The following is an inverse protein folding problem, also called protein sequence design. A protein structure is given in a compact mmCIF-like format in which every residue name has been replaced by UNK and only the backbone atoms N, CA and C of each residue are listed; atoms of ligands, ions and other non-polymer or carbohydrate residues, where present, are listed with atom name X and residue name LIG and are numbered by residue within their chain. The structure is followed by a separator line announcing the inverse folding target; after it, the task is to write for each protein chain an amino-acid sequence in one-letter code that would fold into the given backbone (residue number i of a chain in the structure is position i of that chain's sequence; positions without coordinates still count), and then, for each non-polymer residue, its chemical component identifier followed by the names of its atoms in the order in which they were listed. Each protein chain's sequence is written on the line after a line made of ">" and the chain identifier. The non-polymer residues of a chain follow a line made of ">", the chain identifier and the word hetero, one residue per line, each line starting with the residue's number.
data_IF_369115008014
#
_entry.id   IF_369115008014
#
_cell.length_a   1.000
_cell.length_b   1.000
_cell.length_c   1.000
_cell.angle_alpha   90.00
_cell.angle_beta   90.00
_cell.angle_gamma   90.00
#
_symmetry.space_group_name_H-M   'P 1'
#
loop_
_entity.id
_entity.type
_entity.pdbx_description
1 polymer ?
#
# COMPACT_ATOMS: atom_id res chain seq x y z
N UNK A 1 -2.45 2.34 11.00
CA UNK A 1 -1.54 3.03 10.25
C UNK A 1 -2.41 4.75 10.57
N UNK A 2 -1.47 5.74 10.77
CA UNK A 2 -1.64 7.18 10.91
C UNK A 2 -1.06 7.98 10.19
N UNK A 3 -0.85 9.03 10.42
CA UNK A 3 -0.43 10.06 9.33
C UNK A 3 1.00 10.32 8.78
N UNK A 4 2.08 9.26 9.37
CA UNK A 4 3.01 8.94 8.93
C UNK A 4 3.59 7.37 9.09
N UNK A 5 3.08 6.67 9.79
CA UNK A 5 3.08 5.19 9.85
C UNK A 5 2.00 4.56 9.14
N UNK A 6 2.53 3.41 7.89
CA UNK A 6 1.65 2.92 7.40
C UNK A 6 1.59 1.19 8.50
N UNK A 7 0.50 0.37 7.80
CA UNK A 7 0.57 -0.81 8.80
C UNK A 7 0.71 -2.32 7.65
N UNK A 8 1.11 -3.46 8.24
CA UNK A 8 1.09 -4.13 7.40
C UNK A 8 0.81 -5.60 8.09
N UNK A 9 -0.04 -6.34 7.23
CA UNK A 9 -0.72 -7.93 7.58
C UNK A 9 -0.80 -8.71 6.12
N UNK A 10 0.12 -9.56 6.78
CA UNK A 10 0.33 -10.70 6.32
C UNK A 10 -1.45 -11.28 5.78
N UNK A 11 -1.32 -12.00 3.85
CA UNK A 11 -1.76 -12.23 3.01
C UNK A 11 -1.94 -13.42 2.81
N UNK A 12 -0.64 -14.09 2.50
CA UNK A 12 0.34 -15.45 2.32
C UNK A 12 1.40 -15.55 2.86
N UNK A 13 1.40 -16.54 3.66
CA UNK A 13 3.06 -16.23 3.44
C UNK A 13 3.21 -18.02 3.97
N UNK A 14 4.40 -17.89 2.66
CA UNK A 14 4.95 -19.41 2.32
C UNK A 14 6.71 -19.80 2.75
N UNK A 15 7.55 -18.51 3.28
CA UNK A 15 8.46 -18.41 4.11
C UNK A 15 8.61 -18.84 5.19
N UNK A 16 7.50 -18.22 6.08
CA UNK A 16 7.74 -18.77 7.46
C UNK A 16 8.44 -17.29 8.50
N UNK A 17 8.98 -15.95 7.59
CA UNK A 17 9.71 -15.54 8.44
C UNK A 17 8.79 -14.24 8.42
N UNK A 18 7.95 -14.08 8.03
CA UNK A 18 7.10 -12.35 8.38
C UNK A 18 6.36 -12.49 9.67
N UNK A 19 6.74 -12.24 11.03
CA UNK A 19 6.38 -11.25 11.83
C UNK A 19 6.52 -9.79 12.20
N UNK A 20 5.64 -9.37 13.41
CA UNK A 20 5.44 -7.99 13.76
C UNK A 20 6.87 -7.45 13.67
N UNK A 21 8.13 -8.37 14.34
CA UNK A 21 8.94 -8.07 15.16
C UNK A 21 10.61 -8.12 14.12
N UNK A 22 9.75 -9.39 12.64
CA UNK A 22 10.93 -9.62 11.94
C UNK A 22 10.03 -9.35 10.89
N UNK A 23 9.72 -8.16 10.10
CA UNK A 23 8.81 -8.52 8.62
C UNK A 23 9.65 -8.87 7.98
N UNK A 24 9.91 -9.52 7.48
CA UNK A 24 10.99 -9.73 6.22
C UNK A 24 10.01 -10.89 5.46
N UNK A 25 9.87 -10.30 3.99
CA UNK A 25 9.12 -10.74 2.81
C UNK A 25 10.16 -11.28 2.12
N UNK A 26 9.72 -12.35 1.87
CA UNK A 26 10.60 -13.32 0.92
C UNK A 26 9.88 -13.89 -0.48
N UNK A 27 10.43 -14.87 -0.91
CA UNK A 27 9.55 -14.98 -2.40
C UNK A 27 8.39 -16.17 -2.64
N UNK A 28 7.29 -15.48 -2.75
CA UNK A 28 6.09 -16.05 -3.35
C UNK A 28 5.17 -15.32 -1.43
N UNK A 29 5.52 -14.57 -0.94
CA UNK A 29 5.24 -14.02 0.17
C UNK A 29 4.20 -13.07 -0.14
N UNK A 30 2.94 -12.39 0.41
CA UNK A 30 2.30 -11.31 -0.42
C UNK A 30 2.23 -10.85 1.24
N UNK A 31 1.91 -9.70 1.16
CA UNK A 31 1.40 -8.48 2.45
C UNK A 31 0.56 -7.52 2.01
N UNK A 32 -0.58 -6.87 2.81
CA UNK A 32 -1.57 -5.87 1.99
C UNK A 32 -0.42 -4.81 3.31
N UNK A 33 -0.43 -3.45 2.67
CA UNK A 33 0.14 -2.62 3.25
C UNK A 33 -1.08 -1.46 3.17
N UNK A 34 -1.73 -0.82 4.42
CA UNK A 34 -2.59 -0.14 4.57
C UNK A 34 -1.68 0.92 4.93
N UNK A 35 -2.65 2.13 4.23
CA UNK A 35 -2.17 4.25 4.35
C UNK A 35 -3.54 4.56 4.50
N UNK A 36 -3.16 5.11 5.37
CA UNK A 36 -4.46 6.16 5.90
C UNK A 36 -4.31 7.78 5.01
N UNK A 37 -4.65 7.68 4.08
CA UNK A 37 -4.21 9.10 2.97
C UNK A 37 -5.28 9.96 3.78
N UNK A 38 -6.37 10.19 4.40
CA UNK A 38 -7.02 11.02 5.33
C UNK A 38 -6.24 11.79 6.11
N UNK A 39 -5.84 10.62 7.24
CA UNK A 39 -4.81 11.14 8.19
C UNK A 39 -3.66 11.64 7.95
N UNK A 40 -2.97 11.20 6.81
CA UNK A 40 -1.85 11.90 5.99
C UNK A 40 -2.31 13.11 5.12
N UNK A 41 -3.32 14.30 5.38
CA UNK A 41 -4.15 15.00 4.79
C UNK A 41 -4.38 14.66 3.31
N UNK A 42 -4.17 13.78 2.88
CA UNK A 42 -4.31 13.45 1.09
C UNK A 42 -5.37 13.02 0.82
N UNK A 43 -6.47 14.16 0.33
CA UNK A 43 -7.69 14.23 -0.25
C UNK A 43 -7.54 13.34 -1.36
N UNK A 44 -8.70 11.94 -1.98
CA UNK A 44 -8.46 11.25 -2.76
C UNK A 44 -9.73 11.62 -3.45
N UNK A 45 -9.99 13.22 -3.96
CA UNK A 45 -10.94 13.28 -4.44
C UNK A 45 -10.96 12.67 -6.18
N UNK A 46 -11.92 12.31 -6.86
CA UNK A 46 -12.23 11.99 -7.79
C UNK A 46 -11.38 12.84 -8.83
N UNK A 47 -11.01 12.07 -9.70
CA UNK A 47 -9.66 12.74 -11.19
C UNK A 47 -8.31 12.92 -10.30
N UNK A 48 -8.13 12.52 -9.12
CA UNK A 48 -6.64 12.97 -8.23
C UNK A 48 -5.71 12.18 -8.92
N UNK A 49 -4.61 12.57 -9.14
CA UNK A 49 -3.41 11.72 -9.32
C UNK A 49 -2.92 11.12 -7.91
N UNK A 50 -2.87 9.94 -8.05
CA UNK A 50 -1.77 8.93 -6.88
C UNK A 50 -0.70 8.59 -7.61
N UNK A 51 0.70 9.01 -7.02
CA UNK A 51 1.62 8.56 -6.93
C UNK A 51 2.61 7.87 -5.51
N UNK A 52 2.62 6.77 -5.70
CA UNK A 52 2.96 5.98 -4.55
C UNK A 52 4.44 5.81 -5.08
N UNK A 53 5.34 5.63 -4.19
CA UNK A 53 6.99 5.06 -4.41
C UNK A 53 7.40 4.15 -3.26
N UNK A 54 7.65 2.89 -3.24
CA UNK A 54 7.79 1.94 -2.44
C UNK A 54 9.19 1.56 -2.27
N UNK A 55 10.14 1.92 -1.52
CA UNK A 55 11.42 1.49 -1.53
C UNK A 55 11.94 0.75 -0.57
N UNK A 56 12.02 -0.44 -0.39
CA UNK A 56 12.86 -1.42 0.25
C UNK A 56 14.57 -0.81 0.84
N UNK A 57 15.17 -1.67 1.92
CA UNK A 57 16.59 -0.75 2.02
C UNK A 57 17.39 -1.71 1.50
N UNK A 58 17.25 -2.76 1.00
CA UNK A 58 18.11 -3.14 -0.12
C UNK A 58 16.71 -3.63 -1.83
N UNK A 59 17.33 -2.87 -2.33
CA UNK A 59 16.14 -3.51 -3.62
C UNK A 59 15.74 -2.53 -4.35
N UNK A 60 15.32 -2.53 -5.74
CA UNK A 60 14.73 -1.94 -6.82
C UNK A 60 13.36 -1.19 -5.96
N UNK A 61 13.26 -0.01 -6.17
CA UNK A 61 11.87 0.65 -5.77
C UNK A 61 10.72 0.62 -7.09
N UNK A 62 9.57 -0.01 -6.50
CA UNK A 62 8.55 0.44 -6.77
C UNK A 62 7.93 1.52 -7.17
N UNK A 63 7.57 1.85 -8.48
CA UNK A 63 6.43 3.13 -8.57
C UNK A 63 5.01 2.65 -8.89
N UNK A 64 4.01 3.18 -8.03
CA UNK A 64 2.55 3.35 -8.87
C UNK A 64 2.09 4.56 -8.91
N UNK A 65 1.74 5.17 -10.14
CA UNK A 65 1.18 6.40 -10.87
C UNK A 65 -0.21 5.95 -11.40
N UNK A 66 -1.06 5.94 -10.80
CA UNK A 66 -2.63 6.73 -11.14
C UNK A 66 -3.21 7.45 -10.78
N UNK A 67 -4.60 7.14 -11.38
CA UNK A 67 -5.43 8.42 -11.22
C UNK A 67 -6.56 7.89 -10.53
N UNK A 68 -7.43 8.52 -9.76
CA UNK A 68 -8.74 8.22 -9.48
C UNK A 68 -9.80 8.03 -10.50
N UNK A 69 -11.06 7.31 -10.42
CA UNK A 69 -11.97 7.91 -11.80
C UNK A 69 -12.40 8.77 -11.48
N UNK A 70 -13.31 9.20 -12.55
CA UNK A 70 -14.06 10.54 -12.70
C UNK A 70 -15.17 10.24 -11.39
N UNK A 71 -15.88 9.00 -10.93
CA UNK A 71 -16.92 9.27 -10.18
C UNK A 71 -16.50 7.91 -8.86
N UNK A 72 -17.44 7.87 -7.76
CA UNK A 72 -16.97 6.44 -7.01
C UNK A 72 -18.30 6.38 -6.67
N UNK A 73 -18.04 4.57 -7.34
CA UNK A 73 -19.70 3.81 -7.63
C UNK A 73 -19.58 2.95 -6.04
N UNK A 74 -19.04 3.09 -5.17
CA UNK A 74 -18.93 2.20 -4.05
C UNK A 74 -18.00 2.43 -3.13
N UNK A 75 -17.84 2.04 -2.01
CA UNK A 75 -16.41 1.68 -0.98
C UNK A 75 -15.45 1.76 -1.15
N UNK A 76 -15.27 0.77 -1.91
CA UNK A 76 -13.85 -0.04 -2.72
C UNK A 76 -13.96 0.04 -3.91
N UNK A 77 -12.53 0.83 -4.47
CA UNK A 77 -12.52 1.24 -5.58
C UNK A 77 -11.00 0.24 -6.45
N UNK A 78 -10.84 -0.35 -7.43
CA UNK A 78 -9.75 -1.07 -8.01
C UNK A 78 -9.64 0.19 -8.82
N UNK A 79 -7.88 0.47 -8.91
CA UNK A 79 -7.57 1.77 -9.67
C UNK A 79 -6.47 0.49 -10.12
N UNK A 80 -7.02 0.17 -11.86
CA UNK A 80 -5.87 -0.53 -12.19
C UNK A 80 -5.31 0.64 -13.04
#
# INVERSE_FOLDING_TARGET
>A
ADAIHFSVYPVRIVSGTFSTTEPVISQGDIVRIYINASAAGLNLEPQTRIQLKIVPQPGVPTIVDRWTPDVYLGRYIIIS
#
